data_IF_961932857903
#
_entry.id   IF_961932857903
#
_cell.length_a   1.000
_cell.length_b   1.000
_cell.length_c   1.000
_cell.angle_alpha   90.00
_cell.angle_beta   90.00
_cell.angle_gamma   90.00
#
_symmetry.space_group_name_H-M   'P 1'
#
loop_
_entity.id
_entity.type
_entity.pdbx_description
1 polymer ?
#
# COMPACT_ATOMS: atom_id res chain seq x y z
N UNK A 1 -7.86 -5.77 12.01
CA UNK A 1 -9.18 -5.19 11.46
C UNK A 1 -8.58 -3.08 11.40
N UNK A 2 -9.70 -2.64 11.34
CA UNK A 2 -9.30 -0.91 11.39
C UNK A 2 -8.71 -0.50 12.36
N UNK A 3 -9.30 -0.97 13.68
CA UNK A 3 -8.81 -0.63 14.71
C UNK A 3 -7.45 -0.43 15.23
N UNK A 4 -6.29 -1.44 14.51
CA UNK A 4 -5.20 -1.40 14.73
C UNK A 4 -4.10 -0.07 13.93
N UNK A 5 -4.56 0.28 13.09
CA UNK A 5 -4.28 1.74 12.38
C UNK A 5 -5.06 2.95 13.42
N UNK A 6 -5.91 2.45 13.41
CA UNK A 6 -7.24 3.67 13.87
C UNK A 6 -6.31 4.14 15.63
N UNK A 7 -6.51 3.27 16.47
CA UNK A 7 -6.27 2.87 17.71
C UNK A 7 -4.83 2.77 18.41
N UNK A 8 -3.97 1.77 17.74
CA UNK A 8 -2.81 1.12 18.06
C UNK A 8 -1.74 2.47 17.04
N UNK A 9 -2.14 2.37 15.89
CA UNK A 9 -1.18 3.57 14.49
C UNK A 9 -1.55 4.82 14.81
N UNK A 10 -2.54 5.16 15.53
CA UNK A 10 -2.78 6.80 15.68
C UNK A 10 -2.99 7.27 14.40
N UNK A 11 -3.20 6.56 13.21
CA UNK A 11 -3.47 6.83 11.91
C UNK A 11 -4.46 8.35 11.79
N UNK A 12 -5.24 8.49 12.57
CA UNK A 12 -6.62 9.56 12.94
C UNK A 12 -5.46 11.03 12.76
N UNK A 13 -5.36 10.89 14.21
CA UNK A 13 -4.32 12.22 14.58
C UNK A 13 -3.28 12.35 14.40
N UNK A 14 -2.23 11.43 13.57
CA UNK A 14 -1.22 11.20 12.24
C UNK A 14 -1.29 12.46 11.00
N UNK A 15 -3.02 12.18 10.37
CA UNK A 15 -3.45 12.78 9.43
C UNK A 15 -3.85 14.24 9.22
N UNK A 16 -4.73 13.56 10.37
CA UNK A 16 -5.38 15.50 11.35
C UNK A 16 -3.87 16.05 11.55
N UNK A 17 -2.59 16.30 12.00
CA UNK A 17 -1.47 17.09 12.43
C UNK A 17 -1.26 16.98 10.51
N UNK A 18 -0.89 16.81 10.06
CA UNK A 18 -0.25 16.08 8.74
C UNK A 18 -1.35 17.45 7.59
N UNK A 19 -2.22 17.18 7.81
CA UNK A 19 -2.73 18.29 7.07
C UNK A 19 -3.04 19.41 7.29
N UNK A 20 -3.20 19.40 8.85
CA UNK A 20 -2.97 20.89 9.31
C UNK A 20 -1.74 21.63 9.06
N UNK A 21 -0.72 20.72 9.28
CA UNK A 21 0.47 21.68 9.10
C UNK A 21 1.03 22.01 7.50
N UNK A 22 0.34 21.16 6.46
CA UNK A 22 0.33 21.06 4.78
C UNK A 22 1.82 20.10 4.64
N UNK A 23 1.08 18.77 5.25
CA UNK A 23 2.92 17.42 5.55
C UNK A 23 1.95 16.70 4.77
N UNK A 24 0.78 16.66 4.04
CA UNK A 24 -0.24 15.53 3.47
C UNK A 24 -1.10 16.70 2.79
N UNK A 25 -1.55 16.20 1.47
CA UNK A 25 -2.38 16.61 1.05
C UNK A 25 -3.95 16.02 1.82
N UNK A 26 -4.82 16.51 1.39
CA UNK A 26 -6.26 16.67 2.26
C UNK A 26 -7.24 15.11 1.27
N UNK A 27 -7.07 13.70 1.78
CA UNK A 27 -7.49 12.56 1.11
C UNK A 27 -8.64 11.87 2.48
N UNK A 28 -9.17 10.97 1.64
CA UNK A 28 -10.08 9.73 2.63
C UNK A 28 -8.90 8.89 2.92
N UNK A 29 -8.85 7.99 3.88
CA UNK A 29 -8.18 7.29 4.63
C UNK A 29 -8.79 5.78 4.66
N UNK A 30 -8.94 4.69 3.64
CA UNK A 30 -9.89 3.78 3.79
C UNK A 30 -8.95 2.38 4.50
N UNK A 31 -9.29 1.55 5.41
CA UNK A 31 -8.94 0.76 6.16
C UNK A 31 -9.99 -0.18 6.38
N UNK A 32 -9.45 -1.26 5.53
CA UNK A 32 -10.24 -2.77 5.26
C UNK A 32 -9.96 -3.64 6.21
N UNK A 33 -10.58 -4.59 6.14
CA UNK A 33 -10.24 -6.03 7.18
C UNK A 33 -9.53 -6.68 5.95
N UNK A 34 -7.90 -7.05 6.18
CA UNK A 34 -7.31 -7.69 5.09
C UNK A 34 -7.04 -9.54 5.58
N UNK A 35 -7.68 -9.52 6.71
CA UNK A 35 -7.62 -11.02 6.97
C UNK A 35 -8.97 -11.57 6.25
N UNK A 36 -8.90 -11.80 4.86
CA UNK A 36 -9.86 -12.57 3.58
C UNK A 36 -9.14 -13.62 2.62
N UNK A 37 -9.94 -14.62 2.61
CA UNK A 37 -9.51 -15.23 1.53
C UNK A 37 -8.14 -15.05 0.01
N UNK A 38 -9.45 -13.91 -0.49
CA UNK A 38 -8.64 -13.58 -1.77
C UNK A 38 -8.29 -11.87 -1.03
N UNK A 39 -7.52 -11.14 -0.84
CA UNK A 39 -7.70 -9.88 -0.64
C UNK A 39 -7.56 -9.16 -1.97
N UNK A 40 -7.22 -9.53 -3.19
CA UNK A 40 -7.07 -8.70 -4.58
C UNK A 40 -8.35 -8.34 -4.76
N UNK A 41 -8.93 -9.34 -4.85
CA UNK A 41 -10.70 -9.48 -4.99
C UNK A 41 -11.84 -8.54 -4.32
N UNK A 42 -11.16 -8.48 -2.63
CA UNK A 42 -11.77 -8.13 -1.93
C UNK A 42 -11.61 -6.55 -2.38
N UNK A 43 -10.57 -5.80 -2.65
CA UNK A 43 -10.04 -4.78 -2.56
C UNK A 43 -10.52 -4.28 -3.67
N UNK A 44 -10.01 -4.75 -4.71
CA UNK A 44 -10.88 -4.20 -6.11
C UNK A 44 -12.34 -4.32 -6.51
N UNK A 45 -12.95 -5.22 -6.17
CA UNK A 45 -14.04 -5.47 -6.61
C UNK A 45 -15.29 -4.80 -5.54
N UNK A 46 -14.40 -4.68 -4.16
CA UNK A 46 -15.49 -4.40 -2.53
C UNK A 46 -15.03 -3.01 -2.51
N UNK A 47 -13.66 -3.06 -1.68
CA UNK A 47 -13.51 -1.83 -1.23
C UNK A 47 -13.79 -0.71 -2.52
N UNK A 48 -12.57 -0.58 -3.20
CA UNK A 48 -12.56 0.66 -4.18
C UNK A 48 -13.94 1.17 -4.43
N UNK A 49 -14.82 0.25 -5.29
CA UNK A 49 -16.06 0.51 -5.31
C UNK A 49 -16.77 1.04 -4.38
N UNK A 50 -16.91 0.66 -3.31
CA UNK A 50 -17.92 1.00 -2.16
C UNK A 50 -16.92 2.70 -2.02
N UNK A 51 -15.85 2.57 -1.79
CA UNK A 51 -15.08 3.89 -1.65
C UNK A 51 -15.45 5.15 -2.80
N UNK A 52 -15.33 4.90 -3.94
CA UNK A 52 -15.99 5.55 -5.03
C UNK A 52 -17.55 6.05 -4.69
N UNK A 53 -18.09 5.11 -4.08
CA UNK A 53 -20.02 5.47 -4.50
C UNK A 53 -20.05 6.28 -3.18
N UNK A 54 -19.47 5.79 -2.02
CA UNK A 54 -19.73 6.47 -0.81
C UNK A 54 -18.94 8.02 -0.22
N UNK A 55 -17.96 8.11 -1.07
CA UNK A 55 -17.38 9.15 -1.04
C UNK A 55 -16.86 9.94 -1.76
N UNK A 56 -16.51 11.47 -2.23
CA UNK A 56 -16.31 12.57 -3.19
C UNK A 56 -14.86 12.06 -3.29
N UNK A 57 -14.11 10.93 -3.98
CA UNK A 57 -13.13 10.77 -4.20
C UNK A 57 -12.87 10.50 -5.79
N UNK A 58 -11.32 10.88 -6.15
CA UNK A 58 -11.26 10.52 -7.63
C UNK A 58 -11.43 8.85 -8.08
N UNK A 59 -11.61 8.78 -9.17
CA UNK A 59 -11.74 7.32 -9.84
C UNK A 59 -10.38 6.87 -10.39
N UNK A 60 -9.83 8.50 -10.75
CA UNK A 60 -8.21 8.19 -11.16
C UNK A 60 -7.42 6.96 -10.67
N UNK A 61 -6.87 6.23 -10.95
CA UNK A 61 -5.86 5.71 -10.11
C UNK A 61 -4.46 5.80 -10.19
N UNK A 62 -3.56 7.35 -10.87
CA UNK A 62 -3.36 8.15 -10.69
C UNK A 62 -2.77 8.42 -9.54
N UNK A 63 -4.65 9.23 -8.86
CA UNK A 63 -4.52 9.93 -7.17
C UNK A 63 -5.11 8.65 -6.38
N UNK A 64 -4.43 7.71 -6.38
CA UNK A 64 -4.94 6.75 -5.47
C UNK A 64 -3.67 5.85 -4.78
N UNK A 65 -3.68 5.55 -3.48
CA UNK A 65 -2.57 5.40 -2.66
C UNK A 65 -2.98 3.43 -1.78
N UNK A 66 -1.74 2.68 -1.98
CA UNK A 66 -2.18 1.43 -1.63
C UNK A 66 -0.78 1.27 -0.71
N UNK A 67 -0.85 1.06 0.89
CA UNK A 67 0.14 0.39 1.55
C UNK A 67 -0.19 -0.20 2.68
N UNK A 68 0.55 -0.90 3.24
CA UNK A 68 0.06 -2.42 4.36
C UNK A 68 1.54 -2.81 4.96
N UNK A 69 0.82 -2.88 5.93
CA UNK A 69 2.41 -3.46 7.24
C UNK A 69 2.16 -5.07 7.23
N UNK A 70 3.52 -5.76 7.66
CA UNK A 70 3.85 -6.97 7.15
C UNK A 70 3.32 -7.73 6.63
N UNK A 71 2.24 -9.19 7.12
CA UNK A 71 1.31 -9.42 5.69
C UNK A 71 0.53 -8.43 5.05
N UNK A 72 0.18 -7.53 4.94
CA UNK A 72 -0.27 -6.58 4.72
C UNK A 72 0.64 -5.78 3.58
N UNK A 73 1.50 -5.79 4.02
CA UNK A 73 2.95 -5.51 2.54
C UNK A 73 3.01 -6.07 2.00
N UNK A 74 3.25 -7.32 2.01
CA UNK A 74 3.12 -9.11 1.20
C UNK A 74 1.52 -8.62 0.12
N UNK A 75 0.36 -8.59 0.81
CA UNK A 75 -0.59 -8.10 0.00
C UNK A 75 -0.69 -7.00 -0.61
N UNK A 76 0.06 -5.94 -0.56
CA UNK A 76 0.04 -4.42 -1.31
C UNK A 76 1.19 -4.90 -2.79
N UNK A 77 2.12 -5.35 -2.28
CA UNK A 77 2.97 -5.95 -3.52
C UNK A 77 2.18 -6.69 -4.56
N UNK A 78 1.28 -7.75 -3.99
CA UNK A 78 1.18 -8.91 -4.98
C UNK A 78 0.00 -8.13 -5.57
N UNK A 79 -0.99 -7.21 -4.83
CA UNK A 79 -1.82 -6.38 -6.08
C UNK A 79 -1.06 -5.62 -6.80
N UNK A 80 0.06 -4.85 -6.45
CA UNK A 80 0.65 -3.82 -7.47
C UNK A 80 1.30 -4.95 -8.64
N UNK A 81 1.80 -6.04 -8.56
CA UNK A 81 2.46 -7.04 -9.68
C UNK A 81 1.48 -7.44 -10.06
N UNK A 82 0.04 -8.04 -10.11
CA UNK A 82 -1.02 -8.71 -10.30
C UNK A 82 -1.44 -8.03 -10.99
N UNK A 83 -1.93 -6.56 -10.95
CA UNK A 83 -2.69 -5.17 -11.10
C UNK A 83 -1.72 -4.07 -11.33
N UNK A 84 -1.11 -4.03 -12.63
CA UNK A 84 0.00 -3.00 -12.36
C UNK A 84 -1.29 -1.36 -13.04
N UNK A 85 -0.95 -0.30 -12.72
CA UNK A 85 -1.72 0.95 -12.87
C UNK A 85 -3.04 1.19 -12.13
N UNK A 86 -3.06 0.01 -11.59
CA UNK A 86 -4.38 0.43 -10.45
C UNK A 86 -4.02 1.39 -8.56
N UNK A 87 -3.24 1.22 -8.27
CA UNK A 87 -2.69 2.41 -7.56
C UNK A 87 -1.18 3.23 -8.34
N UNK A 88 -1.13 4.13 -8.15
CA UNK A 88 0.51 5.03 -8.22
C UNK A 88 0.78 4.76 -6.99
N UNK A 89 0.48 4.96 -6.03
CA UNK A 89 1.35 4.90 -5.08
C UNK A 89 1.37 3.68 -3.51
N UNK A 90 2.75 3.32 -3.36
CA UNK A 90 2.45 2.23 -3.35
C UNK A 90 3.62 2.04 -1.84
N UNK A 91 3.34 1.66 -0.74
CA UNK A 91 3.93 1.77 0.27
C UNK A 91 3.81 0.20 1.37
N UNK A 92 4.92 -0.34 1.22
CA UNK A 92 5.16 -2.08 1.85
C UNK A 92 5.98 -1.36 3.29
N UNK A 93 5.63 -2.17 4.38
CA UNK A 93 5.94 -1.07 5.56
C UNK A 93 6.45 -2.91 6.30
N UNK A 94 7.63 -3.00 6.97
CA UNK A 94 7.94 -4.44 7.60
C UNK A 94 8.06 -6.15 6.84
N UNK A 95 8.16 -5.36 5.33
CA UNK A 95 7.80 -6.71 4.83
C UNK A 95 8.94 -6.38 2.99
N UNK A 96 9.75 -7.75 2.64
CA UNK A 96 10.07 -7.41 1.73
C UNK A 96 9.23 -8.20 0.20
N UNK A 97 9.78 -8.00 -0.66
CA UNK A 97 9.22 -8.50 -1.73
C UNK A 97 9.72 -9.84 -2.14
N UNK A 98 8.68 -10.60 -3.12
CA UNK A 98 9.55 -12.08 -3.45
C UNK A 98 9.88 -11.66 -4.65
N UNK A 99 10.42 -13.27 -5.34
CA UNK A 99 11.01 -12.71 -6.75
C UNK A 99 10.30 -11.84 -7.63
N UNK A 100 10.74 -11.55 -8.65
CA UNK A 100 10.73 -10.61 -9.46
C UNK A 100 10.56 -10.79 -10.88
N UNK A 101 10.82 -12.07 -11.01
CA UNK A 101 11.04 -13.04 -12.41
C UNK A 101 9.87 -13.36 -13.20
N UNK A 102 9.40 -12.50 -14.27
CA UNK A 102 8.07 -13.22 -14.86
C UNK A 102 6.90 -12.01 -14.82
N UNK A 103 7.44 -11.09 -13.79
CA UNK A 103 5.87 -9.88 -13.34
C UNK A 103 6.08 -8.70 -14.76
N UNK A 104 5.75 -7.84 -15.23
CA UNK A 104 5.45 -6.94 -15.88
C UNK A 104 6.32 -6.04 -15.54
N UNK A 105 7.43 -5.42 -15.86
CA UNK A 105 7.78 -4.25 -15.26
C UNK A 105 8.00 -3.42 -15.69
N UNK A 106 7.31 -3.24 -16.92
CA UNK A 106 7.02 -1.86 -17.87
C UNK A 106 5.35 -1.48 -17.83
N UNK A 107 4.57 -2.50 -17.50
CA UNK A 107 3.39 -1.98 -16.68
C UNK A 107 3.48 -1.47 -14.96
N UNK A 108 4.25 -2.12 -14.31
CA UNK A 108 4.37 -1.84 -13.30
C UNK A 108 5.03 -0.51 -12.79
N UNK A 109 5.84 -0.02 -14.03
CA UNK A 109 6.80 1.55 -13.69
C UNK A 109 5.89 2.79 -14.49
N UNK A 110 5.41 2.22 -15.61
CA UNK A 110 4.24 3.27 -16.59
C UNK A 110 3.05 3.77 -15.17
N UNK A 111 2.61 2.35 -14.55
CA UNK A 111 1.39 2.78 -13.62
C UNK A 111 1.87 3.29 -12.16
N UNK A 112 2.99 3.48 -11.59
CA UNK A 112 3.65 3.62 -10.09
C UNK A 112 4.27 4.90 -10.43
N UNK A 113 4.00 5.72 -9.92
CA UNK A 113 4.85 7.41 -9.26
C UNK A 113 5.45 7.01 -8.75
N UNK A 114 5.50 6.28 -7.44
CA UNK A 114 5.86 6.12 -5.87
C UNK A 114 5.89 4.81 -5.21
N UNK A 115 6.88 3.96 -5.56
CA UNK A 115 7.34 2.62 -4.46
C UNK A 115 7.84 2.78 -3.28
N UNK A 116 7.63 3.14 -2.24
CA UNK A 116 8.09 3.48 -0.56
C UNK A 116 8.28 2.09 -0.22
N UNK A 117 9.28 1.75 0.36
CA UNK A 117 9.94 0.29 1.42
C UNK A 117 10.26 1.15 2.84
N UNK A 118 9.71 0.75 3.59
CA UNK A 118 10.26 0.48 4.96
C UNK A 118 10.34 -0.60 5.68
N UNK A 119 11.53 -0.71 6.17
CA UNK A 119 11.52 -1.53 7.39
C UNK A 119 12.51 -1.23 8.67
N UNK A 120 12.07 -1.94 9.88
CA UNK A 120 12.85 -1.80 11.42
C UNK A 120 14.35 -1.37 11.43
N UNK A 121 14.93 -1.62 11.96
CA UNK A 121 16.44 -1.73 12.07
C UNK A 121 16.85 -2.67 11.94
N UNK A 122 18.24 -3.47 12.13
CA UNK A 122 18.88 -4.53 12.38
C UNK A 122 18.05 -5.63 13.39
N UNK A 123 17.34 -5.36 13.86
CA UNK A 123 16.41 -6.30 14.92
C UNK A 123 15.04 -6.66 14.59
N UNK A 124 15.21 -5.81 13.23
CA UNK A 124 13.57 -6.28 12.61
C UNK A 124 13.78 -7.87 11.90
N UNK A 125 12.82 -8.77 12.05
CA UNK A 125 13.17 -10.00 11.36
C UNK A 125 12.71 -9.73 9.94
N UNK A 126 11.88 -8.86 9.39
CA UNK A 126 11.83 -8.89 7.81
C UNK A 126 13.10 -7.39 7.36
N UNK A 127 14.13 -7.54 7.98
CA UNK A 127 15.26 -6.40 7.49
C UNK A 127 15.76 -6.88 6.64
N UNK A 128 16.43 -8.30 6.82
CA UNK A 128 17.19 -8.65 5.80
C UNK A 128 16.43 -9.26 4.34
N UNK A 129 15.06 -10.04 4.41
CA UNK A 129 14.39 -9.79 3.63
C UNK A 129 13.85 -8.70 2.53
N UNK A 130 13.80 -7.37 3.30
CA UNK A 130 13.73 -6.24 2.46
C UNK A 130 15.00 -6.14 1.70
N UNK A 131 16.38 -6.08 2.62
CA UNK A 131 17.54 -5.53 1.79
C UNK A 131 17.67 -6.09 0.60
N UNK A 132 17.44 -7.83 0.68
CA UNK A 132 17.70 -8.65 -0.05
C UNK A 132 16.69 -8.36 -1.83
N UNK A 133 15.79 -7.77 -1.49
CA UNK A 133 14.40 -7.55 -2.36
C UNK A 133 14.65 -6.29 -3.35
N UNK A 134 16.37 -5.12 -2.67
CA UNK A 134 16.54 -4.46 -3.16
C UNK A 134 17.03 -4.85 -4.46
N UNK A 135 18.27 -5.75 -4.08
CA UNK A 135 18.76 -6.41 -5.20
C UNK A 135 18.11 -6.17 -6.67
N UNK A 136 16.97 -6.42 -6.52
CA UNK A 136 15.71 -6.56 -7.79
C UNK A 136 15.46 -5.03 -8.75
N UNK A 137 16.00 -3.86 -7.85
CA UNK A 137 15.81 -2.98 -8.69
C UNK A 137 17.20 -2.29 -9.41
N UNK A 138 18.21 -3.26 -9.34
CA UNK A 138 19.45 -2.67 -10.24
C UNK A 138 19.19 -3.08 -11.32
#
# INVERSE_FOLDING_TARGET
GYKEWVEVGRAAQIMDNLTRTGGAEEMVVVMGDGNVSDFTTELLDGIVPASLEQFNVSDDPAQRALAGLSMGGGQTWRVLVSNPGEFAYIGTFGMGFGAVSGIDVDAINQGTELFRLYVGNVHDFAQNSLISSLDSFD
#
